data_IF_081718101358
#
_entry.id   IF_081718101358
#
_cell.length_a   1.000
_cell.length_b   1.000
_cell.length_c   1.000
_cell.angle_alpha   90.00
_cell.angle_beta   90.00
_cell.angle_gamma   90.00
#
_symmetry.space_group_name_H-M   'P 1'
#
loop_
_entity.id
_entity.type
_entity.pdbx_description
1 polymer ?
#
# COMPACT_ATOMS: atom_id res chain seq x y z
N UNK A 1 -36.13 -14.76 -24.29
CA UNK A 1 -35.46 -14.47 -23.09
C UNK A 1 -34.13 -14.83 -23.25
N UNK A 2 -33.18 -13.67 -23.58
CA UNK A 2 -31.68 -13.98 -23.73
C UNK A 2 -31.40 -12.60 -22.53
N UNK A 3 -30.31 -13.73 -21.52
CA UNK A 3 -29.53 -13.16 -20.39
C UNK A 3 -28.12 -12.70 -21.26
N UNK A 4 -27.89 -11.34 -21.71
CA UNK A 4 -26.23 -11.53 -21.49
C UNK A 4 -25.65 -11.07 -20.35
N UNK A 5 -24.65 -11.70 -20.12
CA UNK A 5 -23.87 -11.74 -19.04
C UNK A 5 -23.53 -10.30 -19.03
N UNK A 6 -23.27 -9.47 -18.02
CA UNK A 6 -22.32 -8.47 -18.05
C UNK A 6 -20.79 -9.10 -17.57
N UNK A 7 -20.13 -8.04 -18.44
CA UNK A 7 -18.16 -8.31 -18.45
C UNK A 7 -18.21 -8.03 -16.54
N UNK A 8 -17.45 -9.07 -16.34
CA UNK A 8 -17.31 -9.05 -14.45
C UNK A 8 -15.95 -8.30 -14.78
N UNK A 9 -15.75 -7.17 -14.50
CA UNK A 9 -15.18 -6.15 -14.67
C UNK A 9 -14.18 -6.47 -13.19
N UNK A 10 -13.35 -7.23 -13.30
CA UNK A 10 -12.25 -7.47 -12.32
C UNK A 10 -11.89 -6.11 -11.84
N UNK A 11 -12.83 -5.45 -11.08
CA UNK A 11 -12.48 -4.18 -10.56
C UNK A 11 -10.73 -4.17 -9.79
N UNK A 12 -10.03 -3.56 -11.04
CA UNK A 12 -7.94 -3.63 -11.17
C UNK A 12 -8.95 -2.84 -9.49
N UNK A 13 -8.38 -3.77 -8.35
CA UNK A 13 -7.62 -3.19 -7.06
C UNK A 13 -6.25 -2.25 -7.04
N UNK A 14 -6.51 -0.97 -6.79
CA UNK A 14 -6.13 0.50 -6.69
C UNK A 14 -4.42 -0.29 -6.25
N UNK A 15 -3.15 -0.33 -6.72
CA UNK A 15 -2.07 -0.73 -7.17
C UNK A 15 -1.29 -0.05 -5.87
N UNK A 16 -1.14 -0.58 -4.80
CA UNK A 16 -0.41 0.25 -3.60
C UNK A 16 0.92 0.14 -3.87
N UNK A 17 1.65 0.93 -3.72
CA UNK A 17 3.23 0.89 -3.80
C UNK A 17 3.57 1.44 -2.11
N UNK A 18 5.13 0.41 -1.88
CA UNK A 18 5.44 0.41 -0.51
C UNK A 18 6.50 1.21 -0.41
N UNK A 19 6.39 2.48 0.60
CA UNK A 19 7.29 3.70 0.81
C UNK A 19 8.31 3.24 1.08
N UNK A 20 8.73 2.19 1.18
CA UNK A 20 10.55 1.57 0.94
C UNK A 20 11.12 0.95 0.52
N UNK A 21 10.22 0.64 -0.28
CA UNK A 21 11.24 -0.41 -1.34
C UNK A 21 10.37 0.17 -2.48
N UNK A 22 9.37 0.52 -2.73
CA UNK A 22 8.68 1.57 -3.98
C UNK A 22 8.40 0.17 -4.86
N UNK A 23 7.70 -0.78 -4.34
CA UNK A 23 7.22 -2.05 -5.12
C UNK A 23 5.70 -1.76 -5.00
N UNK A 24 5.36 -2.35 -6.33
CA UNK A 24 4.21 -2.46 -6.36
C UNK A 24 3.62 -3.52 -5.36
N UNK A 25 2.58 -3.35 -4.59
CA UNK A 25 1.97 -4.48 -3.25
C UNK A 25 1.03 -5.25 -3.92
N UNK A 26 1.19 -6.37 -4.27
CA UNK A 26 -0.26 -6.93 -4.94
C UNK A 26 -1.42 -7.35 -3.81
N UNK A 27 -2.43 -7.46 -4.30
CA UNK A 27 -4.24 -7.34 -3.80
C UNK A 27 -4.09 -8.54 -2.82
N UNK A 28 -3.22 -9.75 -2.95
CA UNK A 28 -3.01 -11.03 -2.34
C UNK A 28 -1.89 -10.72 -1.05
N UNK A 29 -1.20 -9.88 -0.96
CA UNK A 29 0.05 -9.34 -0.17
C UNK A 29 -0.25 -8.98 1.05
N UNK A 30 0.06 -9.02 2.43
CA UNK A 30 -0.61 -8.62 3.36
C UNK A 30 0.20 -7.38 3.96
N UNK A 31 -0.19 -6.61 2.80
CA UNK A 31 0.22 -5.10 3.61
C UNK A 31 -0.16 -4.08 4.78
N UNK A 32 0.61 -3.53 5.10
CA UNK A 32 0.10 -2.35 6.18
C UNK A 32 -0.21 -0.88 5.92
N UNK A 33 -1.45 -0.82 6.17
CA UNK A 33 -1.49 0.88 5.65
C UNK A 33 -1.86 1.72 6.98
N UNK A 34 -0.98 2.78 7.35
CA UNK A 34 -1.18 3.62 8.41
C UNK A 34 -0.79 5.43 8.31
N UNK A 35 -1.26 6.27 9.17
CA UNK A 35 -0.77 7.06 8.81
C UNK A 35 0.20 7.73 9.61
N UNK A 36 0.75 8.74 9.15
CA UNK A 36 2.15 8.75 9.81
C UNK A 36 2.10 9.74 11.20
N UNK A 37 2.55 8.86 11.88
CA UNK A 37 2.39 9.29 13.38
C UNK A 37 2.77 10.55 13.90
N UNK A 38 4.18 11.34 12.93
CA UNK A 38 4.23 12.67 13.22
C UNK A 38 3.38 13.69 12.62
N UNK A 39 3.38 13.59 11.12
CA UNK A 39 2.37 14.89 10.53
C UNK A 39 0.67 14.11 10.80
N UNK A 40 0.02 12.95 10.55
CA UNK A 40 -0.84 12.35 10.69
C UNK A 40 -1.54 12.47 9.34
N UNK A 41 -0.87 13.13 8.73
CA UNK A 41 -1.62 13.99 6.90
C UNK A 41 -1.14 12.43 6.09
N UNK A 42 -0.24 11.97 6.03
CA UNK A 42 0.46 11.29 4.78
C UNK A 42 -0.24 9.68 5.05
N UNK A 43 -0.27 9.17 4.45
CA UNK A 43 -0.41 7.46 4.24
C UNK A 43 0.08 6.73 4.08
N UNK A 44 1.07 5.95 4.92
CA UNK A 44 2.23 5.33 4.44
C UNK A 44 1.94 3.93 4.43
N UNK A 45 2.46 3.61 3.30
CA UNK A 45 2.26 1.45 2.96
C UNK A 45 3.49 1.22 3.04
N UNK A 46 3.21 -0.22 3.40
CA UNK A 46 4.22 -1.30 4.18
C UNK A 46 4.01 -2.06 3.91
N UNK A 47 4.91 -2.96 2.52
CA UNK A 47 4.52 -4.59 2.50
C UNK A 47 5.39 -5.45 3.59
N UNK A 48 4.81 -6.39 3.21
CA UNK A 48 5.32 -7.93 4.70
C UNK A 48 6.82 -7.60 4.31
N UNK A 49 7.06 -7.85 2.94
CA UNK A 49 8.58 -7.80 3.36
C UNK A 49 9.71 -6.80 4.22
N UNK A 50 9.51 -5.80 3.60
CA UNK A 50 10.00 -4.32 4.64
C UNK A 50 9.00 -4.24 5.67
N UNK A 51 8.23 -4.67 6.36
CA UNK A 51 7.82 -4.66 7.63
C UNK A 51 8.54 -5.90 8.59
N UNK A 52 9.20 -6.92 7.77
CA UNK A 52 9.67 -8.21 8.03
C UNK A 52 10.56 -7.98 8.67
N UNK A 53 11.59 -7.23 7.75
CA UNK A 53 12.85 -6.70 8.15
C UNK A 53 12.81 -5.06 8.55
N UNK A 54 11.89 -4.97 9.20
CA UNK A 54 12.15 -3.49 9.58
C UNK A 54 12.95 -2.46 9.07
N UNK A 55 12.49 -2.45 7.90
CA UNK A 55 12.94 -1.39 6.67
C UNK A 55 13.14 0.32 7.40
N UNK A 56 13.67 1.00 7.42
CA UNK A 56 13.77 2.35 7.83
C UNK A 56 12.46 3.35 6.26
N UNK A 57 11.37 3.64 7.07
CA UNK A 57 10.72 4.46 5.80
C UNK A 57 10.65 5.87 6.30
N UNK A 58 10.57 6.76 5.45
CA UNK A 58 10.94 8.39 4.96
C UNK A 58 9.34 8.57 4.83
N UNK A 59 8.69 9.68 5.87
CA UNK A 59 7.61 10.15 5.52
C UNK A 59 7.94 11.32 4.37
N UNK A 60 7.39 11.44 3.17
CA UNK A 60 7.44 12.42 2.34
C UNK A 60 7.05 14.07 2.64
N UNK A 61 6.38 14.34 4.00
CA UNK A 61 5.73 15.42 4.06
C UNK A 61 6.73 16.17 5.40
N UNK A 62 6.93 15.58 6.32
CA UNK A 62 7.55 15.67 7.73
C UNK A 62 9.10 15.41 7.30
N UNK A 63 10.04 14.28 6.57
CA UNK A 63 10.92 13.97 6.97
C UNK A 63 11.17 12.63 7.69
N UNK A 64 10.21 12.10 8.47
CA UNK A 64 10.31 11.34 9.94
C UNK A 64 10.28 10.06 9.42
N UNK A 65 11.39 9.92 9.76
CA UNK A 65 12.20 8.03 9.56
C UNK A 65 12.18 7.22 10.65
N UNK A 66 11.25 6.54 10.35
CA UNK A 66 10.35 5.25 11.35
C UNK A 66 11.05 3.60 11.17
N UNK A 67 10.98 2.64 11.74
CA UNK A 67 11.32 0.86 11.52
C UNK A 67 9.86 0.73 10.62
#
# INVERSE_FOLDING_TARGET
MSATALPVVHEAAPIKICTCCKKTITPYEKATSFKCPNCGIVVIWRCQRCRASSVPYKCPNCGFEGP
#
